data_IF_154426937157
#
_entry.id   IF_154426937157
#
_cell.length_a   1.000
_cell.length_b   1.000
_cell.length_c   1.000
_cell.angle_alpha   90.00
_cell.angle_beta   90.00
_cell.angle_gamma   90.00
#
_symmetry.space_group_name_H-M   'P 1'
#
loop_
_entity.id
_entity.type
_entity.pdbx_description
1 polymer ?
#
# COMPACT_ATOMS: atom_id res chain seq x y z
N UNK A 1 -38.08 -16.75 -2.17
CA UNK A 1 -37.09 -15.32 -2.63
C UNK A 1 -35.39 -15.71 -2.21
N UNK A 2 -34.72 -16.16 -3.04
CA UNK A 2 -33.29 -17.04 -2.90
C UNK A 2 -32.14 -15.89 -2.86
N UNK A 3 -31.98 -15.45 -1.38
CA UNK A 3 -30.86 -14.65 -1.45
C UNK A 3 -29.67 -15.10 -1.85
N UNK A 4 -29.12 -15.19 -3.27
CA UNK A 4 -27.51 -15.71 -3.19
C UNK A 4 -26.69 -14.78 -2.32
N UNK A 5 -26.19 -15.29 -1.44
CA UNK A 5 -24.53 -14.96 -0.55
C UNK A 5 -23.17 -14.99 -1.54
N UNK A 6 -23.04 -14.63 -2.75
CA UNK A 6 -21.96 -14.46 -3.20
C UNK A 6 -20.72 -13.81 -1.90
N UNK A 7 -19.85 -15.22 -1.64
CA UNK A 7 -19.02 -15.04 -0.86
C UNK A 7 -17.65 -14.17 -2.01
N UNK A 8 -17.99 -13.47 -2.12
CA UNK A 8 -16.30 -12.73 -2.77
C UNK A 8 -15.61 -12.72 -1.79
N UNK A 9 -14.38 -13.30 -2.46
CA UNK A 9 -13.18 -13.62 -1.39
C UNK A 9 -12.22 -12.46 -1.32
N UNK A 10 -12.29 -11.23 -1.26
CA UNK A 10 -11.82 -10.07 -1.30
C UNK A 10 -9.75 -10.16 -0.73
N UNK A 11 -9.41 -11.58 -0.15
CA UNK A 11 -8.72 -11.72 0.47
C UNK A 11 -7.68 -12.16 -1.04
N UNK A 12 -8.21 -12.62 -1.93
CA UNK A 12 -7.83 -12.93 -3.60
C UNK A 12 -7.77 -12.19 -4.12
N UNK A 13 -8.43 -10.97 -3.96
CA UNK A 13 -8.04 -9.62 -4.66
C UNK A 13 -7.19 -8.94 -3.96
N UNK A 14 -6.82 -8.74 -2.88
CA UNK A 14 -5.49 -8.05 -1.76
C UNK A 14 -4.71 -8.91 -2.30
N UNK A 15 -4.31 -10.61 -2.15
CA UNK A 15 -2.88 -11.49 -2.63
C UNK A 15 -2.38 -11.25 -3.57
N UNK A 16 -3.76 -10.57 -4.91
CA UNK A 16 -3.31 -10.14 -6.00
C UNK A 16 -2.59 -8.97 -6.23
N UNK A 17 -3.11 -7.94 -5.41
CA UNK A 17 -3.12 -7.28 -5.56
C UNK A 17 -1.76 -6.37 -4.78
N UNK A 18 -0.90 -7.05 -3.72
CA UNK A 18 0.20 -7.42 -3.04
C UNK A 18 1.16 -7.75 -3.92
N UNK A 19 1.34 -8.60 -4.71
CA UNK A 19 1.78 -9.59 -5.31
C UNK A 19 2.22 -8.68 -6.99
N UNK A 20 1.26 -7.67 -7.26
CA UNK A 20 1.30 -7.50 -8.54
C UNK A 20 2.24 -5.80 -8.09
N UNK A 21 1.69 -5.66 -6.83
CA UNK A 21 2.92 -4.29 -6.28
C UNK A 21 4.06 -4.45 -6.11
N UNK A 22 4.48 -5.98 -5.80
CA UNK A 22 5.82 -6.46 -5.35
C UNK A 22 6.88 -6.57 -6.76
N UNK A 23 5.78 -7.50 -7.47
CA UNK A 23 6.79 -7.36 -8.89
C UNK A 23 7.11 -5.92 -9.34
N UNK A 24 5.97 -5.41 -9.38
CA UNK A 24 6.38 -3.66 -9.82
C UNK A 24 7.43 -2.95 -9.19
N UNK A 25 7.69 -3.39 -7.98
CA UNK A 25 8.31 -2.59 -7.08
C UNK A 25 9.85 -2.74 -7.07
N UNK A 26 10.58 -1.34 -7.13
CA UNK A 26 11.75 -1.10 -7.29
C UNK A 26 12.36 -1.73 -6.12
N UNK A 27 13.59 -2.64 -6.40
CA UNK A 27 14.15 -3.20 -5.27
C UNK A 27 15.70 -2.65 -4.97
N UNK A 28 15.64 -1.19 -5.78
CA UNK A 28 17.03 -0.57 -5.64
C UNK A 28 18.08 -0.94 -6.10
N UNK A 29 19.19 -0.42 -6.18
CA UNK A 29 20.74 -0.91 -6.33
C UNK A 29 21.80 -1.35 -5.89
N UNK A 30 22.28 -1.82 -5.92
CA UNK A 30 23.57 -2.43 -5.66
C UNK A 30 24.83 -1.57 -4.54
N UNK A 31 24.36 -1.76 -3.36
CA UNK A 31 25.52 -0.48 -2.70
C UNK A 31 23.80 0.14 -1.87
N UNK A 32 22.77 0.32 -1.99
CA UNK A 32 21.84 0.77 -1.82
C UNK A 32 21.80 0.20 0.13
N UNK A 33 21.49 1.10 1.22
CA UNK A 33 21.51 0.81 2.32
C UNK A 33 20.51 -0.19 3.17
N UNK A 34 19.07 -0.16 2.23
CA UNK A 34 17.99 -1.13 2.41
C UNK A 34 17.52 -1.46 0.85
N UNK A 35 18.01 -2.70 0.20
CA UNK A 35 17.69 -3.30 -0.72
C UNK A 35 16.22 -3.68 -0.65
N UNK A 36 15.29 -3.72 -1.33
CA UNK A 36 13.74 -3.97 -1.39
C UNK A 36 12.95 -3.82 -0.17
N UNK A 37 13.17 -2.30 0.09
CA UNK A 37 12.88 -2.23 1.43
C UNK A 37 11.20 -1.49 0.54
N UNK A 38 10.97 -0.76 -0.05
CA UNK A 38 10.16 -0.02 -0.75
C UNK A 38 8.85 -1.23 -1.18
N UNK A 39 9.55 -2.56 -1.78
CA UNK A 39 8.67 -4.13 -2.12
C UNK A 39 8.32 -4.49 -1.37
N UNK A 40 8.98 -4.28 0.30
CA UNK A 40 8.68 -5.28 1.25
C UNK A 40 7.92 -4.54 2.49
N UNK A 41 7.57 -2.90 2.39
CA UNK A 41 6.82 -2.41 3.07
C UNK A 41 5.18 -2.00 2.71
N UNK A 42 4.90 -2.77 1.91
CA UNK A 42 3.28 -2.31 1.14
C UNK A 42 2.92 -2.87 2.84
N UNK A 43 1.49 -2.46 3.16
CA UNK A 43 1.07 -2.45 4.05
C UNK A 43 -0.62 -2.24 3.41
N UNK A 44 -1.19 -3.31 4.18
CA UNK A 44 -2.96 -3.35 4.00
C UNK A 44 -3.51 -2.39 5.09
N UNK A 45 -4.87 -1.68 4.94
CA UNK A 45 -5.72 -1.38 5.55
C UNK A 45 -6.50 -1.39 5.80
N UNK A 46 -8.04 -1.72 6.21
CA UNK A 46 -9.08 -2.22 6.80
C UNK A 46 -9.86 -0.94 7.10
N UNK A 47 -10.65 0.03 6.64
CA UNK A 47 -10.98 0.92 7.08
C UNK A 47 -10.06 2.20 7.78
N UNK A 48 -8.89 1.96 7.04
CA UNK A 48 -8.03 3.12 7.64
C UNK A 48 -7.09 2.43 9.20
N UNK A 49 -7.40 1.29 9.07
CA UNK A 49 -6.94 0.45 10.28
C UNK A 49 -5.93 -0.23 9.74
N UNK A 50 -4.19 -0.81 10.36
CA UNK A 50 -3.58 -1.71 9.44
C UNK A 50 -4.10 -3.05 10.22
N UNK A 51 -4.14 -4.12 8.63
CA UNK A 51 -4.37 -5.68 9.12
C UNK A 51 -3.03 -6.37 9.01
N UNK A 52 -2.78 -7.26 9.91
CA UNK A 52 -1.42 -8.28 9.80
C UNK A 52 -1.78 -8.90 8.62
N UNK A 53 -0.44 -9.12 8.26
CA UNK A 53 -0.39 -10.00 7.35
C UNK A 53 -1.34 -10.24 5.92
N UNK A 54 -1.93 -8.85 5.70
CA UNK A 54 -2.80 -8.09 5.25
C UNK A 54 -4.19 -8.90 5.20
N UNK A 55 -4.13 -9.75 6.15
CA UNK A 55 -5.44 -10.45 6.17
C UNK A 55 -6.61 -9.46 6.23
N UNK A 56 -7.86 -9.90 5.30
CA UNK A 56 -9.12 -8.98 5.37
C UNK A 56 -9.94 -9.55 5.48
N UNK A 57 -10.13 -11.14 5.94
CA UNK A 57 -11.39 -11.75 6.47
C UNK A 57 -12.31 -11.01 7.42
N UNK A 58 -12.10 -10.09 7.91
CA UNK A 58 -12.76 -8.75 8.67
C UNK A 58 -13.72 -8.29 7.64
N UNK A 59 -13.62 -7.77 6.42
CA UNK A 59 -14.41 -7.20 5.63
C UNK A 59 -15.34 -7.85 5.31
N UNK A 60 -16.21 -7.06 5.43
CA UNK A 60 -17.83 -6.66 5.10
C UNK A 60 -17.82 -5.69 4.25
N UNK A 61 -19.15 -5.80 3.02
CA UNK A 61 -19.73 -5.04 2.24
C UNK A 61 -20.41 -3.62 2.42
N UNK A 62 -19.49 -2.62 2.35
CA UNK A 62 -19.61 -1.42 2.43
C UNK A 62 -17.87 -1.15 3.26
N UNK A 63 -17.21 -2.06 3.92
CA UNK A 63 -15.90 -1.73 3.75
C UNK A 63 -14.63 -1.12 2.87
N UNK A 64 -14.09 -0.17 3.50
CA UNK A 64 -12.64 0.44 2.58
C UNK A 64 -11.86 -0.49 2.37
N UNK A 65 -10.92 -1.11 1.91
CA UNK A 65 -9.59 -1.59 1.65
C UNK A 65 -8.84 -0.75 0.99
N UNK A 66 -7.84 0.06 1.44
CA UNK A 66 -6.65 0.53 1.02
C UNK A 66 -5.04 -0.57 1.71
N UNK A 67 -3.90 -0.63 0.24
CA UNK A 67 -2.67 -0.85 0.51
C UNK A 67 -1.81 0.15 -0.28
N UNK A 68 -1.27 0.79 1.01
CA UNK A 68 -0.12 2.03 0.91
C UNK A 68 1.39 1.76 1.08
N UNK A 69 2.15 2.69 0.70
CA UNK A 69 3.46 1.98 0.92
C UNK A 69 4.14 2.94 2.06
N UNK A 70 3.84 2.78 3.49
CA UNK A 70 4.13 4.09 4.47
C UNK A 70 5.70 4.34 4.68
N UNK A 71 6.78 3.87 3.84
CA UNK A 71 7.72 4.66 3.34
C UNK A 71 7.73 6.21 3.07
N UNK A 72 9.06 6.63 3.53
CA UNK A 72 9.07 8.29 3.61
C UNK A 72 9.57 8.71 2.02
N UNK A 73 9.80 7.63 1.10
CA UNK A 73 10.26 8.38 -0.31
C UNK A 73 8.93 7.85 -1.41
N UNK A 74 7.98 7.34 -0.57
CA UNK A 74 7.22 6.35 -1.86
C UNK A 74 6.26 7.62 -2.67
N UNK A 75 5.52 8.44 -2.18
CA UNK A 75 5.81 9.03 -3.12
C UNK A 75 6.29 10.21 -4.57
N UNK A 76 7.60 9.62 -3.96
CA UNK A 76 9.04 10.20 -5.09
C UNK A 76 9.02 9.55 -6.12
N UNK A 77 8.88 8.25 -5.58
CA UNK A 77 9.10 6.95 -6.65
C UNK A 77 8.00 6.83 -7.47
N UNK A 78 6.68 7.18 -6.98
CA UNK A 78 5.66 7.44 -7.91
C UNK A 78 5.34 8.47 -8.88
N UNK A 79 5.68 9.89 -8.36
CA UNK A 79 5.58 10.79 -9.33
C UNK A 79 6.81 10.81 -10.33
N UNK A 80 7.36 9.96 -10.47
CA UNK A 80 8.83 9.55 -11.27
C UNK A 80 9.97 10.67 -10.91
N UNK A 81 9.87 11.75 -9.86
CA UNK A 81 10.27 12.89 -9.57
C UNK A 81 11.67 12.71 -9.46
N UNK A 82 12.95 12.84 -10.13
CA UNK A 82 14.36 13.01 -9.85
C UNK A 82 15.03 12.30 -10.43
N UNK A 83 16.50 12.37 -10.36
CA UNK A 83 17.73 11.36 -11.34
C UNK A 83 17.52 9.77 -10.66
N UNK A 84 16.11 9.45 -10.80
CA UNK A 84 15.55 8.39 -10.25
C UNK A 84 15.75 7.37 -11.06
N UNK A 85 17.01 6.43 -10.86
CA UNK A 85 16.44 4.78 -12.49
C UNK A 85 15.37 3.99 -12.24
N UNK A 86 14.67 4.34 -11.02
CA UNK A 86 13.80 3.46 -11.18
C UNK A 86 12.48 3.34 -11.88
N UNK A 87 11.66 2.36 -11.71
CA UNK A 87 10.26 2.91 -12.71
C UNK A 87 9.37 3.55 -11.46
N UNK A 88 8.47 4.74 -12.15
CA UNK A 88 7.28 5.35 -11.47
C UNK A 88 6.51 4.59 -11.41
N UNK A 89 5.45 5.40 -11.18
CA UNK A 89 3.74 4.99 -11.21
C UNK A 89 3.32 3.92 -10.90
N UNK A 90 3.87 2.76 -9.59
CA UNK A 90 3.92 1.31 -9.31
C UNK A 90 2.67 1.39 -9.07
N UNK A 91 1.57 2.07 -8.16
CA UNK A 91 0.66 2.15 -7.54
C UNK A 91 -0.84 2.46 -8.67
N UNK A 92 -0.20 3.14 -9.98
CA UNK A 92 -1.27 3.58 -10.76
C UNK A 92 -1.32 2.22 -11.74
N UNK A 93 0.17 2.09 -12.21
CA UNK A 93 -0.13 0.30 -12.56
C UNK A 93 -0.47 -0.49 -12.37
N UNK A 94 -0.53 -0.90 -11.33
CA UNK A 94 -0.90 -1.46 -10.76
C UNK A 94 -2.28 -1.76 -10.41
N UNK A 95 -3.16 -0.74 -10.23
CA UNK A 95 -4.28 -0.41 -10.45
C UNK A 95 -4.95 -0.78 -11.29
N UNK A 96 -4.34 -0.58 -12.33
CA UNK A 96 -4.64 -0.95 -13.64
C UNK A 96 -4.98 -2.26 -14.20
N UNK A 97 -3.83 -3.18 -13.37
CA UNK A 97 -3.90 -4.65 -13.77
C UNK A 97 -4.59 -5.25 -12.75
N UNK A 98 -4.80 -4.76 -11.54
CA UNK A 98 -5.90 -5.34 -10.87
C UNK A 98 -7.12 -5.28 -11.25
N UNK A 99 -7.57 -4.23 -11.89
CA UNK A 99 -8.70 -3.79 -11.98
C UNK A 99 -9.23 -4.94 -13.68
N UNK A 100 -8.33 -4.91 -14.30
CA UNK A 100 -8.22 -5.61 -15.71
C UNK A 100 -8.54 -7.37 -15.39
N UNK A 101 -8.27 -7.75 -14.10
CA UNK A 101 -8.59 -8.49 -13.59
C UNK A 101 -9.52 -9.28 -12.96
N UNK A 102 -9.62 -7.87 -11.66
CA UNK A 102 -11.00 -8.28 -10.95
C UNK A 102 -12.08 -6.71 -11.15
N UNK A 103 -12.34 -6.07 -12.23
CA UNK A 103 -13.24 -5.52 -12.27
C UNK A 103 -14.11 -5.50 -12.46
N UNK A 104 -14.99 -6.86 -12.61
CA UNK A 104 -16.22 -7.78 -12.27
C UNK A 104 -16.31 -7.75 -10.34
N UNK A 105 -15.56 -7.68 -9.82
CA UNK A 105 -15.61 -8.26 -8.28
C UNK A 105 -15.66 -7.13 -7.85
N UNK A 106 -14.45 -6.00 -7.67
CA UNK A 106 -14.44 -4.88 -6.80
C UNK A 106 -13.84 -3.87 -7.93
N UNK A 107 -14.69 -2.73 -7.04
CA UNK A 107 -13.80 -1.16 -7.71
C UNK A 107 -12.24 -0.99 -7.45
N UNK A 108 -11.11 -0.83 -8.15
CA UNK A 108 -9.88 -0.75 -7.73
C UNK A 108 -9.58 0.64 -8.13
N UNK A 109 -9.05 1.35 -7.67
CA UNK A 109 -8.46 2.94 -7.82
C UNK A 109 -7.14 3.63 -7.67
N UNK A 110 -6.80 4.06 -8.34
CA UNK A 110 -5.45 4.60 -7.76
C UNK A 110 -5.74 5.91 -7.09
N UNK A 111 -5.13 6.44 -5.75
CA UNK A 111 -4.98 7.80 -5.14
C UNK A 111 -4.13 8.05 -4.45
N UNK A 112 -3.84 8.98 -3.77
CA UNK A 112 -3.39 9.59 -2.18
C UNK A 112 -3.87 9.79 -1.00
N UNK A 113 -3.55 8.60 -0.21
CA UNK A 113 -4.34 9.04 1.07
C UNK A 113 -3.16 9.50 2.32
N UNK A 114 -3.81 10.14 3.64
CA UNK A 114 -3.05 10.16 4.45
C UNK A 114 -2.74 8.70 4.95
N UNK A 115 -1.98 8.43 5.41
CA UNK A 115 -1.28 7.00 6.10
C UNK A 115 -1.37 7.50 7.38
N UNK A 116 -2.79 6.75 8.06
CA UNK A 116 -3.05 7.49 9.26
C UNK A 116 -3.13 5.70 9.91
N UNK A 117 -1.09 5.87 10.97
CA UNK A 117 -1.05 4.74 11.79
C UNK A 117 -2.16 5.20 13.53
N UNK A 118 -2.81 4.44 13.13
CA UNK A 118 -4.11 4.76 14.06
C UNK A 118 -3.91 4.32 15.46
N UNK A 119 -2.34 3.83 15.20
CA UNK A 119 -1.93 3.71 17.25
C UNK A 119 -0.56 3.92 17.22
N UNK A 120 0.15 4.95 17.55
CA UNK A 120 1.45 5.24 18.20
C UNK A 120 2.52 4.00 18.00
N UNK A 121 2.08 2.79 18.67
CA UNK A 121 3.07 1.61 18.49
C UNK A 121 2.79 1.15 17.21
N UNK A 122 1.88 1.48 16.36
CA UNK A 122 2.10 0.57 15.13
C UNK A 122 3.04 1.91 13.94
N UNK A 123 2.86 3.17 14.44
CA UNK A 123 3.76 3.65 14.00
C UNK A 123 5.46 3.61 14.74
N UNK A 124 5.63 3.58 15.45
CA UNK A 124 6.61 2.95 16.79
C UNK A 124 7.24 1.32 16.06
N UNK A 125 6.53 0.69 15.51
CA UNK A 125 6.53 -0.45 15.10
C UNK A 125 7.57 -0.08 13.84
N UNK A 126 6.65 0.20 12.95
CA UNK A 126 7.41 0.67 11.62
C UNK A 126 8.36 1.28 11.63
N UNK A 127 8.27 2.68 12.43
CA UNK A 127 9.69 3.30 12.70
C UNK A 127 10.80 2.60 12.91
N UNK A 128 10.62 1.67 13.67
CA UNK A 128 11.88 1.03 14.51
C UNK A 128 12.37 -0.12 13.44
N UNK A 129 11.71 -0.66 12.40
CA UNK A 129 12.06 -1.52 11.57
C UNK A 129 12.66 -0.30 10.65
N UNK A 130 12.70 0.90 9.98
CA UNK A 130 13.08 1.51 9.28
C UNK A 130 14.28 1.99 9.67
N UNK A 131 14.96 2.26 11.08
CA UNK A 131 15.97 2.51 11.62
C UNK A 131 16.02 2.32 13.42
N UNK A 132 16.92 1.62 13.65
CA UNK A 132 17.06 1.58 14.99
C UNK A 132 17.76 2.58 15.30
N UNK A 133 17.40 3.85 15.99
CA UNK A 133 18.32 4.92 16.63
C UNK A 133 18.24 6.18 16.48
N UNK A 134 17.65 6.42 15.22
CA UNK A 134 17.84 7.95 14.58
C UNK A 134 16.29 8.59 14.85
N UNK A 135 16.26 9.72 15.64
CA UNK A 135 14.64 10.51 15.19
C UNK A 135 14.59 11.23 13.88
N UNK A 136 13.44 10.88 13.43
CA UNK A 136 13.17 11.29 12.20
C UNK A 136 13.34 12.71 12.52
N UNK A 137 14.20 13.60 11.24
CA UNK A 137 14.05 14.67 10.47
C UNK A 137 12.60 15.78 10.53
N UNK A 138 12.78 16.58 11.13
CA UNK A 138 11.05 17.19 10.59
C UNK A 138 11.03 17.99 9.68
N UNK A 139 11.72 17.43 8.09
CA UNK A 139 11.70 17.45 7.03
C UNK A 139 11.01 15.88 6.23
N UNK A 140 11.39 14.59 7.51
CA UNK A 140 10.79 13.65 7.13
C UNK A 140 9.57 13.52 7.33
N UNK A 141 9.38 14.40 8.62
CA UNK A 141 7.94 14.10 9.23
C UNK A 141 6.77 14.87 8.47
N UNK A 142 7.33 16.02 7.59
CA UNK A 142 6.48 16.76 7.13
C UNK A 142 6.16 16.22 6.06
N UNK A 143 7.40 15.49 5.01
CA UNK A 143 6.95 14.63 3.89
C UNK A 143 5.99 13.33 4.15
N UNK A 144 6.22 12.86 5.31
CA UNK A 144 5.23 12.08 5.57
C UNK A 144 3.79 12.36 5.97
N UNK A 145 3.35 13.66 5.93
CA UNK A 145 2.01 13.97 6.41
C UNK A 145 2.01 14.41 5.13
N UNK A 146 2.39 14.51 4.17
CA UNK A 146 1.95 14.54 2.82
C UNK A 146 1.34 13.14 1.96
N UNK A 147 0.18 13.32 1.66
CA UNK A 147 -0.58 12.03 1.37
C UNK A 147 0.51 11.06 0.53
N UNK A 148 0.29 9.80 0.61
CA UNK A 148 0.88 8.63 -0.20
C UNK A 148 0.06 7.60 -1.13
N UNK A 149 1.02 7.17 -1.75
CA UNK A 149 0.02 6.51 -3.17
C UNK A 149 -0.48 5.53 -2.43
N UNK A 150 -1.61 5.07 -2.77
CA UNK A 150 -2.37 3.75 -2.20
C UNK A 150 -3.16 3.49 -3.65
N UNK A 151 -3.89 2.10 -3.36
CA UNK A 151 -4.81 1.34 -4.07
C UNK A 151 -5.50 1.34 -2.91
N UNK A 152 -7.10 1.63 -3.75
CA UNK A 152 -8.37 1.92 -3.15
C UNK A 152 -9.31 0.85 -3.74
N UNK A 153 -9.48 -0.41 -3.03
CA UNK A 153 -10.22 -1.17 -3.42
C UNK A 153 -11.32 -1.41 -2.22
N UNK A 154 -12.52 -1.62 -3.20
CA UNK A 154 -14.09 -1.48 -2.77
C UNK A 154 -14.91 -3.28 -2.93
N UNK A 155 -15.42 -3.84 -2.58
CA UNK A 155 -16.54 -4.37 -3.15
C UNK A 155 -17.37 -4.12 -3.99
N UNK A 156 -18.23 -4.65 -4.98
CA UNK A 156 -19.13 -4.02 -6.04
C UNK A 156 -20.25 -4.91 -5.36
#
# INVERSE_FOLDING_TARGET
MRIVLRYQPMQAVVDFALETLRERSPVGAEGDRHPGLYRDSHTVFLNGHVVSDGDVRAWRPGDQINISNPVPYARKIEIGRGRMTVPGHVYEEAALVVASRFGNQAVVKFTFMPVRFGDVQSFASFSRRIRPGRRMSAKARQDWLVRQPALEIRGR
#
